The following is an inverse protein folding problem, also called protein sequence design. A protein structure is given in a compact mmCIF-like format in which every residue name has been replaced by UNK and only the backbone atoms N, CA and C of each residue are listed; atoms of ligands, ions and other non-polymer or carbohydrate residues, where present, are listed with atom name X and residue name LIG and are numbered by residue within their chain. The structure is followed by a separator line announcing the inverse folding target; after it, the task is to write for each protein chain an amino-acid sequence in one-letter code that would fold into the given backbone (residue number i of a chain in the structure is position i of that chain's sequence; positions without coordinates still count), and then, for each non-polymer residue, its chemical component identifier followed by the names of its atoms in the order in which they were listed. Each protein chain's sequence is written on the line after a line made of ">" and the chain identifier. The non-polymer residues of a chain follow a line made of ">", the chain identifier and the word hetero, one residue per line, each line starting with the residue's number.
data_IF_078290212754
#
_entry.id   IF_078290212754
#
_cell.length_a   1.000
_cell.length_b   1.000
_cell.length_c   1.000
_cell.angle_alpha   90.00
_cell.angle_beta   90.00
_cell.angle_gamma   90.00
#
_symmetry.space_group_name_H-M   'P 1'
#
loop_
_entity.id
_entity.type
_entity.pdbx_description
1 polymer ?
#
# COMPACT_ATOMS: atom_id res chain seq x y z
N UNK A 1 -50.00 38.56 -13.07
CA UNK A 1 -50.31 37.92 -12.38
C UNK A 1 -50.71 36.83 -12.59
N UNK A 2 -50.67 35.59 -11.54
CA UNK A 2 -51.32 34.20 -11.23
C UNK A 2 -51.69 33.27 -12.57
N UNK A 3 -50.98 32.25 -12.40
CA UNK A 3 -51.49 31.10 -13.37
C UNK A 3 -52.93 30.14 -13.38
N UNK A 4 -53.71 30.16 -13.87
CA UNK A 4 -54.61 28.81 -14.24
C UNK A 4 -55.15 28.45 -15.94
N UNK A 5 -54.55 27.25 -16.20
CA UNK A 5 -55.25 26.42 -17.30
C UNK A 5 -56.75 26.26 -17.50
N UNK A 6 -57.05 25.91 -18.69
CA UNK A 6 -57.72 25.07 -19.14
C UNK A 6 -58.25 24.99 -20.45
N UNK A 7 -58.07 24.32 -21.55
CA UNK A 7 -58.72 23.32 -22.59
C UNK A 7 -59.80 24.30 -23.07
N UNK A 8 -59.62 23.57 -24.49
CA UNK A 8 -60.21 22.90 -25.68
C UNK A 8 -61.18 22.88 -25.95
N UNK A 9 -61.61 23.12 -27.39
CA UNK A 9 -61.84 22.37 -28.49
C UNK A 9 -62.55 23.14 -29.77
N UNK A 10 -62.49 23.11 -30.67
CA UNK A 10 -63.00 21.56 -32.04
C UNK A 10 -63.16 22.28 -33.38
N UNK A 11 -62.45 21.36 -34.43
CA UNK A 11 -63.27 21.11 -35.61
C UNK A 11 -62.71 22.48 -36.55
N UNK A 12 -62.64 21.97 -38.09
CA UNK A 12 -63.00 20.44 -38.78
C UNK A 12 -62.33 20.94 -40.57
N UNK A 13 -61.80 20.08 -41.55
CA UNK A 13 -61.89 20.54 -42.73
C UNK A 13 -61.02 21.42 -43.69
N UNK A 14 -59.70 20.79 -44.27
CA UNK A 14 -60.14 20.54 -45.59
C UNK A 14 -60.40 21.15 -46.44
N UNK A 15 -59.16 21.40 -47.53
CA UNK A 15 -59.39 21.57 -48.84
C UNK A 15 -57.59 21.55 -49.23
N UNK A 16 -57.99 20.90 -50.76
CA UNK A 16 -56.73 19.90 -51.42
C UNK A 16 -55.94 21.39 -52.23
N UNK A 17 -54.70 20.71 -52.39
CA UNK A 17 -54.18 20.56 -53.83
C UNK A 17 -52.62 21.96 -53.86
N UNK A 18 -51.50 21.39 -54.34
CA UNK A 18 -50.82 21.32 -54.99
C UNK A 18 -49.23 20.94 -54.84
N UNK A 19 -48.59 20.09 -56.36
CA UNK A 19 -47.97 18.87 -55.73
C UNK A 19 -46.38 20.24 -55.86
N UNK A 20 -45.74 20.59 -55.06
CA UNK A 20 -44.15 20.79 -55.06
C UNK A 20 -43.74 19.35 -54.71
N UNK A 21 -42.48 19.67 -55.81
CA UNK A 21 -41.29 19.07 -55.26
C UNK A 21 -40.51 19.28 -54.02
N UNK A 22 -40.80 18.60 -52.82
CA UNK A 22 -40.30 19.05 -51.74
C UNK A 22 -38.84 18.04 -51.65
N UNK A 23 -37.85 18.51 -52.63
CA UNK A 23 -36.76 18.20 -51.69
C UNK A 23 -36.57 18.30 -50.64
N UNK A 24 -36.12 16.34 -49.75
CA UNK A 24 -36.05 16.10 -48.49
C UNK A 24 -34.97 16.98 -48.22
N UNK A 25 -34.76 17.69 -47.00
CA UNK A 25 -33.48 18.23 -46.46
C UNK A 25 -32.54 16.90 -46.36
N UNK A 26 -31.24 16.94 -46.89
CA UNK A 26 -30.75 15.71 -46.28
C UNK A 26 -29.98 16.49 -45.11
N UNK A 27 -30.44 15.05 -44.17
CA UNK A 27 -30.14 15.07 -42.69
C UNK A 27 -28.58 15.07 -42.00
N UNK A 28 -27.80 16.51 -42.57
CA UNK A 28 -26.49 16.46 -42.56
C UNK A 28 -25.83 16.17 -41.21
N UNK A 29 -25.73 14.87 -41.43
CA UNK A 29 -24.72 14.37 -40.39
C UNK A 29 -23.60 15.46 -39.85
N UNK A 30 -23.59 16.02 -38.46
CA UNK A 30 -22.62 16.91 -38.00
C UNK A 30 -21.45 16.09 -38.51
N UNK A 31 -20.19 17.70 -38.59
CA UNK A 31 -19.08 17.07 -39.14
C UNK A 31 -18.38 16.73 -37.77
N UNK A 32 -16.68 15.87 -37.58
CA UNK A 32 -16.22 15.87 -37.17
C UNK A 32 -15.29 17.03 -36.61
N UNK A 33 -15.09 17.53 -35.47
CA UNK A 33 -14.57 18.49 -35.10
C UNK A 33 -13.60 18.10 -33.63
N UNK A 34 -12.61 18.71 -33.82
CA UNK A 34 -11.56 18.35 -32.82
C UNK A 34 -11.66 19.45 -31.06
N UNK A 35 -11.65 19.13 -30.29
CA UNK A 35 -12.41 19.73 -29.08
C UNK A 35 -11.20 19.94 -28.62
N UNK A 36 -10.07 18.92 -28.07
CA UNK A 36 -9.36 18.63 -27.08
C UNK A 36 -7.70 18.23 -27.72
N UNK A 37 -6.62 18.53 -27.38
CA UNK A 37 -5.25 17.91 -28.83
C UNK A 37 -4.12 17.89 -27.57
N UNK A 38 -3.43 16.51 -27.46
CA UNK A 38 -2.50 16.54 -26.77
C UNK A 38 -1.31 16.18 -27.59
N UNK A 39 0.05 16.25 -27.76
CA UNK A 39 0.91 16.27 -28.71
C UNK A 39 1.56 15.23 -27.28
N UNK A 40 2.05 14.28 -28.13
CA UNK A 40 3.64 13.30 -27.59
C UNK A 40 4.86 13.26 -27.95
N UNK A 41 5.48 13.66 -27.30
CA UNK A 41 7.45 14.19 -27.74
C UNK A 41 7.32 12.85 -27.68
N UNK A 42 8.55 11.45 -28.51
CA UNK A 42 9.22 10.80 -28.74
C UNK A 42 8.27 9.68 -29.12
N UNK A 43 9.10 8.27 -29.41
CA UNK A 43 8.57 6.83 -30.28
C UNK A 43 8.01 6.15 -29.28
N UNK A 44 6.04 6.39 -29.12
CA UNK A 44 5.30 5.42 -28.46
C UNK A 44 5.12 4.23 -29.60
N UNK A 45 5.19 3.17 -29.21
CA UNK A 45 4.85 1.78 -29.90
C UNK A 45 3.22 1.34 -29.18
N UNK A 46 2.66 1.62 -30.05
CA UNK A 46 1.44 0.66 -30.26
C UNK A 46 1.06 -0.26 -31.19
N UNK A 47 0.01 -1.02 -30.88
CA UNK A 47 -0.01 -2.47 -31.65
C UNK A 47 -1.59 -2.76 -31.64
N UNK A 48 -2.12 -2.81 -32.97
CA UNK A 48 -3.82 -3.90 -32.63
C UNK A 48 -3.84 -4.48 -31.58
N UNK A 49 -5.16 -3.98 -30.65
CA UNK A 49 -5.65 -4.39 -29.17
C UNK A 49 -6.04 -5.80 -29.39
N UNK A 50 -6.71 -6.38 -30.30
CA UNK A 50 -7.39 -7.64 -30.86
C UNK A 50 -7.10 -7.69 -32.73
N UNK A 51 -5.80 -8.83 -32.69
CA UNK A 51 -5.10 -8.57 -34.08
C UNK A 51 -5.97 -9.49 -34.81
N UNK A 52 -6.17 -8.99 -35.97
CA UNK A 52 -6.79 -9.48 -37.11
C UNK A 52 -8.69 -9.26 -36.96
N UNK A 53 -9.60 -8.44 -36.21
CA UNK A 53 -10.33 -7.86 -35.84
C UNK A 53 -10.37 -6.51 -36.47
N UNK A 54 -11.41 -5.96 -37.13
CA UNK A 54 -11.44 -4.73 -37.79
C UNK A 54 -11.22 -3.49 -37.45
N UNK A 55 -10.56 -2.48 -37.56
CA UNK A 55 -10.13 -1.78 -36.86
C UNK A 55 -10.23 -0.26 -37.57
N UNK A 56 -10.34 0.90 -37.95
CA UNK A 56 -9.80 1.84 -39.04
C UNK A 56 -9.45 2.80 -38.38
N UNK A 57 -8.18 3.03 -39.95
CA UNK A 57 -7.57 4.10 -39.15
C UNK A 57 -8.36 5.35 -40.38
N UNK A 58 -8.42 6.97 -40.31
CA UNK A 58 -9.30 7.67 -40.62
C UNK A 58 -7.96 9.08 -40.69
N UNK A 59 -8.50 9.41 -42.14
CA UNK A 59 -7.89 10.42 -42.12
C UNK A 59 -8.26 12.16 -41.02
N UNK A 60 -7.57 13.01 -40.98
CA UNK A 60 -7.90 13.69 -39.79
C UNK A 60 -9.36 14.90 -39.75
N UNK A 61 -9.86 14.48 -40.31
CA UNK A 61 -11.02 14.92 -40.90
C UNK A 61 -12.21 14.18 -40.16
N UNK A 62 -12.07 12.73 -40.42
CA UNK A 62 -12.58 11.69 -40.22
C UNK A 62 -14.16 11.52 -41.13
N UNK A 63 -13.39 11.98 -42.36
CA UNK A 63 -14.28 11.53 -43.59
C UNK A 63 -13.87 10.19 -44.89
N UNK A 64 -12.67 9.87 -44.31
CA UNK A 64 -12.00 8.94 -45.06
C UNK A 64 -12.01 7.75 -44.39
N UNK A 65 -11.94 6.44 -44.53
CA UNK A 65 -11.39 5.27 -44.37
C UNK A 65 -10.40 5.45 -45.03
N UNK A 66 -8.46 5.33 -44.49
CA UNK A 66 -7.44 5.28 -45.26
C UNK A 66 -7.14 3.81 -45.20
N UNK A 67 -7.36 3.40 -43.81
CA UNK A 67 -6.51 1.91 -43.88
C UNK A 67 -7.54 0.83 -42.63
N UNK A 68 -7.20 -0.07 -42.74
CA UNK A 68 -8.18 -1.41 -41.68
C UNK A 68 -6.61 -1.73 -41.31
N UNK A 69 -6.27 -1.89 -40.06
CA UNK A 69 -5.23 -2.41 -39.21
C UNK A 69 -5.40 -3.75 -38.85
N UNK A 70 -6.55 -4.87 -39.35
CA UNK A 70 -6.99 -6.22 -39.34
C UNK A 70 -5.42 -6.75 -40.63
N UNK A 71 -5.38 -5.66 -41.93
CA UNK A 71 -4.52 -6.27 -42.53
C UNK A 71 -3.14 -5.77 -42.40
N UNK A 72 -2.81 -5.16 -40.95
CA UNK A 72 -1.29 -4.73 -40.61
C UNK A 72 -1.31 -5.39 -38.93
N UNK A 73 -1.19 -6.85 -39.06
CA UNK A 73 -1.35 -7.52 -37.85
C UNK A 73 -0.29 -8.00 -37.24
N UNK A 74 1.23 -7.74 -37.93
CA UNK A 74 2.22 -7.39 -37.74
C UNK A 74 3.25 -5.83 -37.40
N UNK A 75 2.42 -4.76 -37.51
CA UNK A 75 2.90 -3.36 -38.02
C UNK A 75 3.06 -2.94 -36.13
N UNK A 76 4.18 -2.32 -35.93
CA UNK A 76 4.45 -0.84 -34.61
C UNK A 76 3.79 0.10 -35.19
N UNK A 77 2.67 0.99 -34.20
CA UNK A 77 2.58 1.97 -34.64
C UNK A 77 2.96 3.14 -33.68
N UNK A 78 3.18 4.00 -34.35
CA UNK A 78 3.74 5.08 -33.25
C UNK A 78 2.90 6.31 -32.87
N UNK A 79 2.91 6.54 -31.81
CA UNK A 79 1.99 7.63 -31.25
C UNK A 79 2.22 9.01 -31.20
N UNK A 80 2.02 9.42 -32.39
CA UNK A 80 2.48 11.55 -32.02
C UNK A 80 1.57 12.38 -31.47
N UNK A 81 0.20 11.86 -31.41
CA UNK A 81 -0.45 12.83 -30.91
C UNK A 81 -1.94 12.15 -30.49
N UNK A 82 -2.82 12.80 -29.33
CA UNK A 82 -4.18 12.47 -29.26
C UNK A 82 -5.04 13.64 -29.44
N UNK A 83 -6.60 13.55 -29.75
CA UNK A 83 -7.73 14.46 -30.16
C UNK A 83 -8.69 13.48 -29.81
N UNK A 84 -9.07 14.49 -29.33
CA UNK A 84 -11.37 14.00 -29.07
C UNK A 84 -11.76 14.77 -30.07
N UNK A 85 -12.03 13.81 -30.53
CA UNK A 85 -13.40 14.36 -31.89
C UNK A 85 -14.27 13.89 -31.73
N UNK A 86 -15.61 15.28 -32.09
CA UNK A 86 -16.96 15.57 -31.27
C UNK A 86 -17.34 15.19 -32.23
N UNK A 87 -18.74 14.50 -32.49
CA UNK A 87 -19.78 14.87 -34.11
C UNK A 87 -21.22 15.21 -33.16
N UNK A 88 -21.45 16.52 -33.14
CA UNK A 88 -22.56 16.56 -32.46
C UNK A 88 -22.68 16.69 -30.81
N UNK A 89 -23.12 15.45 -30.12
CA UNK A 89 -23.34 15.64 -28.80
C UNK A 89 -22.20 14.11 -28.47
N UNK A 90 -21.44 13.54 -29.34
CA UNK A 90 -20.81 12.15 -29.24
C UNK A 90 -19.07 12.81 -29.49
N UNK A 91 -18.43 12.34 -28.69
CA UNK A 91 -17.02 12.51 -28.38
C UNK A 91 -16.14 11.18 -27.82
N UNK A 92 -15.31 11.13 -28.69
CA UNK A 92 -14.10 9.95 -28.54
C UNK A 92 -12.86 10.21 -28.91
N UNK A 93 -12.10 9.59 -28.45
CA UNK A 93 -10.55 10.24 -28.65
C UNK A 93 -9.66 9.46 -29.42
N UNK A 94 -8.99 9.76 -30.24
CA UNK A 94 -8.40 9.33 -31.54
C UNK A 94 -6.33 9.66 -31.25
N UNK A 95 -5.74 8.41 -31.97
CA UNK A 95 -4.43 8.39 -31.35
C UNK A 95 -3.77 8.76 -33.15
N UNK A 96 -3.05 9.75 -33.42
CA UNK A 96 -2.22 9.75 -34.75
C UNK A 96 -1.46 8.71 -34.31
N UNK A 97 -1.21 7.74 -35.30
CA UNK A 97 -0.35 7.26 -35.31
C UNK A 97 0.22 6.54 -36.59
N UNK A 98 1.76 6.27 -36.75
CA UNK A 98 2.45 6.06 -38.05
C UNK A 98 2.93 5.13 -37.82
N UNK A 99 2.89 4.52 -39.20
CA UNK A 99 3.71 2.92 -39.07
C UNK A 99 5.34 3.11 -39.09
N UNK A 100 5.96 2.24 -38.44
CA UNK A 100 7.62 2.15 -38.24
C UNK A 100 8.16 2.02 -39.22
N UNK A 101 7.86 1.65 -40.05
CA UNK A 101 8.34 2.87 -42.03
C UNK A 101 7.97 3.87 -42.38
N UNK A 102 7.28 4.94 -41.64
CA UNK A 102 6.63 5.99 -41.82
C UNK A 102 5.99 6.30 -43.14
N UNK A 103 5.07 5.15 -43.84
CA UNK A 103 4.55 5.16 -44.88
C UNK A 103 3.44 5.12 -44.58
N UNK A 104 2.67 4.62 -43.60
CA UNK A 104 1.22 4.97 -43.27
C UNK A 104 0.88 6.01 -41.75
N UNK A 105 -0.07 6.60 -42.07
CA UNK A 105 -0.24 7.53 -40.85
C UNK A 105 -1.56 7.88 -41.01
N UNK A 106 -2.50 7.96 -39.47
CA UNK A 106 -3.89 8.22 -39.41
C UNK A 106 -4.04 8.58 -38.55
N UNK A 107 -5.59 8.66 -38.04
CA UNK A 107 -6.21 8.30 -36.58
C UNK A 107 -6.71 7.29 -36.46
N UNK A 108 -6.83 6.63 -35.36
CA UNK A 108 -7.05 5.29 -34.90
C UNK A 108 -8.16 5.87 -33.55
N UNK A 109 -8.95 4.97 -33.42
CA UNK A 109 -9.81 5.22 -32.35
C UNK A 109 -9.13 4.79 -30.85
N UNK A 110 -8.59 4.81 -29.88
CA UNK A 110 -7.88 4.54 -28.87
C UNK A 110 -8.32 3.57 -28.21
N UNK A 111 -9.21 2.35 -28.25
CA UNK A 111 -9.06 1.46 -27.56
C UNK A 111 -9.16 0.27 -28.90
N UNK A 112 -8.58 0.55 -29.95
CA UNK A 112 -8.26 -0.16 -31.18
C UNK A 112 -6.81 -0.25 -30.44
N UNK A 113 -6.15 -0.16 -29.71
CA UNK A 113 -4.66 0.24 -29.99
C UNK A 113 -4.42 -0.28 -28.40
N UNK A 114 -2.91 -1.67 -28.08
CA UNK A 114 -2.76 -1.71 -27.11
C UNK A 114 -1.19 -1.02 -27.06
N UNK A 115 -0.50 -0.87 -25.87
CA UNK A 115 0.45 0.10 -25.87
C UNK A 115 2.11 -1.37 -25.92
N UNK A 116 2.91 -1.36 -26.54
CA UNK A 116 3.86 -1.74 -27.18
C UNK A 116 3.92 -2.55 -28.83
N UNK A 117 4.87 -3.38 -29.23
CA UNK A 117 5.03 -3.76 -30.15
C UNK A 117 4.48 -4.88 -30.74
N UNK A 118 3.76 -5.52 -31.82
CA UNK A 118 2.99 -6.76 -31.88
C UNK A 118 3.89 -8.17 -31.80
N UNK A 119 4.92 -8.16 -31.74
CA UNK A 119 5.82 -9.30 -31.45
C UNK A 119 5.83 -10.40 -30.39
N UNK A 120 6.05 -9.26 -29.07
CA UNK A 120 6.26 -9.56 -27.63
C UNK A 120 7.97 -9.60 -28.02
N UNK A 121 8.95 -8.76 -27.10
CA UNK A 121 9.79 -8.66 -26.24
C UNK A 121 10.70 -8.53 -27.20
N UNK A 122 10.47 -7.83 -27.92
CA UNK A 122 11.35 -7.16 -28.99
C UNK A 122 12.00 -5.79 -28.65
N UNK A 123 12.89 -5.55 -27.78
CA UNK A 123 13.21 -4.04 -27.43
C UNK A 123 13.35 -3.21 -29.20
N UNK A 124 12.54 -2.37 -29.48
CA UNK A 124 13.03 -1.43 -30.08
C UNK A 124 13.79 -0.26 -29.55
N UNK A 125 14.39 0.47 -29.90
CA UNK A 125 15.58 1.00 -28.65
C UNK A 125 14.58 2.24 -28.47
N UNK A 126 14.20 2.16 -27.24
CA UNK A 126 13.45 3.23 -25.98
C UNK A 126 14.84 4.32 -26.26
N UNK A 127 15.43 5.35 -27.14
CA UNK A 127 15.85 6.28 -26.86
C UNK A 127 15.14 7.06 -26.13
N UNK A 128 15.69 7.20 -24.68
CA UNK A 128 16.40 8.01 -23.93
C UNK A 128 15.14 9.37 -23.45
N UNK A 129 14.21 8.87 -22.87
CA UNK A 129 13.76 9.55 -21.08
C UNK A 129 13.40 8.90 -20.11
N UNK A 130 14.15 7.44 -20.06
CA UNK A 130 14.42 6.78 -19.31
C UNK A 130 15.78 7.48 -18.93
N UNK A 131 15.70 7.31 -17.73
CA UNK A 131 16.75 8.32 -16.87
C UNK A 131 18.02 7.36 -16.72
N UNK A 132 18.86 7.08 -16.88
CA UNK A 132 19.82 6.27 -17.39
C UNK A 132 20.04 5.78 -15.83
N UNK A 133 19.25 4.38 -15.83
CA UNK A 133 19.86 3.71 -14.37
C UNK A 133 21.27 3.89 -13.72
N UNK A 134 21.87 4.70 -12.99
CA UNK A 134 23.28 4.81 -12.68
C UNK A 134 23.22 5.59 -11.21
N UNK A 135 23.92 5.27 -11.03
CA UNK A 135 24.88 5.54 -9.66
C UNK A 135 24.85 6.79 -9.49
N UNK A 136 23.84 8.04 -9.13
CA UNK A 136 23.96 9.66 -8.54
C UNK A 136 23.91 9.54 -7.40
N UNK A 137 24.77 11.07 -7.05
CA UNK A 137 24.87 11.46 -6.07
C UNK A 137 24.42 12.85 -5.63
N UNK A 138 23.87 13.39 -4.56
CA UNK A 138 23.56 14.82 -4.32
C UNK A 138 23.73 15.27 -3.36
N UNK A 139 25.30 15.39 -2.65
CA UNK A 139 25.13 15.28 -1.37
C UNK A 139 24.87 16.50 -0.62
N UNK A 140 24.53 17.56 -1.48
CA UNK A 140 23.60 19.15 -1.18
C UNK A 140 22.45 19.08 -1.02
N UNK A 141 22.03 18.31 -1.84
CA UNK A 141 20.34 17.56 -1.41
C UNK A 141 19.93 16.69 -0.29
N UNK A 142 21.03 16.43 0.11
CA UNK A 142 20.52 15.24 1.44
C UNK A 142 20.58 13.49 0.49
N UNK A 143 20.94 13.82 -0.84
CA UNK A 143 21.01 12.20 -1.70
C UNK A 143 22.22 11.57 -1.96
N UNK A 144 22.47 10.74 -0.71
CA UNK A 144 23.54 9.97 -0.81
C UNK A 144 23.93 8.81 -2.33
N UNK A 145 22.91 8.35 -2.41
CA UNK A 145 22.76 7.66 -3.92
C UNK A 145 21.50 7.88 -4.64
N UNK A 146 21.23 7.03 -5.80
CA UNK A 146 19.72 7.61 -6.95
C UNK A 146 19.87 6.73 -7.87
N UNK A 147 19.70 6.06 -7.89
CA UNK A 147 19.23 5.00 -9.30
C UNK A 147 18.27 6.00 -10.59
N UNK A 148 17.67 6.92 -9.67
CA UNK A 148 17.35 7.91 -10.87
C UNK A 148 18.15 9.09 -11.02
N UNK A 149 18.24 9.92 -11.73
CA UNK A 149 19.01 11.35 -11.38
C UNK A 149 18.16 12.41 -10.68
N UNK A 150 18.36 13.37 -10.08
CA UNK A 150 17.54 14.52 -9.24
C UNK A 150 16.52 15.37 -10.61
N UNK A 151 15.45 14.83 -10.68
CA UNK A 151 14.10 15.26 -11.15
C UNK A 151 13.33 15.88 -10.55
N UNK A 152 12.35 16.80 -10.90
CA UNK A 152 11.16 16.85 -11.37
C UNK A 152 10.21 16.40 -11.94
N UNK A 153 10.26 15.72 -12.75
CA UNK A 153 9.80 14.87 -13.70
C UNK A 153 10.34 13.56 -14.47
N UNK A 154 9.28 12.76 -14.53
CA UNK A 154 10.23 11.14 -15.21
C UNK A 154 9.02 10.96 -16.06
N UNK A 155 9.89 10.31 -17.16
CA UNK A 155 8.85 10.35 -18.66
C UNK A 155 7.77 11.54 -18.79
N UNK A 156 8.69 12.69 -18.51
CA UNK A 156 7.12 14.15 -18.49
C UNK A 156 6.00 14.21 -17.95
N UNK A 157 6.15 13.18 -16.83
CA UNK A 157 5.10 12.93 -15.69
C UNK A 157 5.67 14.08 -14.60
N UNK A 158 4.83 14.37 -13.93
CA UNK A 158 5.62 15.31 -12.21
C UNK A 158 6.19 13.97 -11.56
N UNK A 159 6.85 14.34 -10.56
CA UNK A 159 7.53 13.85 -9.87
C UNK A 159 7.36 14.35 -8.35
N UNK A 160 6.33 13.60 -7.43
CA UNK A 160 5.96 14.11 -6.26
C UNK A 160 7.19 13.47 -5.23
N UNK A 161 7.54 14.45 -4.50
CA UNK A 161 8.68 14.21 -2.99
C UNK A 161 9.96 14.40 -3.68
N UNK A 162 10.38 14.73 -4.83
CA UNK A 162 11.54 14.94 -5.54
C UNK A 162 12.87 15.42 -5.38
N UNK A 163 12.05 16.44 -4.02
CA UNK A 163 13.57 16.84 -3.24
C UNK A 163 13.44 16.64 -1.91
N UNK A 164 14.43 15.77 -1.14
CA UNK A 164 13.65 15.36 0.11
C UNK A 164 13.83 16.57 1.12
N UNK A 165 14.73 17.41 0.64
CA UNK A 165 15.09 18.91 1.54
C UNK A 165 13.89 19.48 1.91
N UNK A 166 12.64 19.26 1.17
CA UNK A 166 11.91 19.92 0.96
C UNK A 166 10.44 19.33 1.39
N UNK A 167 10.26 18.19 1.02
CA UNK A 167 9.63 17.25 1.76
C UNK A 167 8.90 17.50 3.79
N UNK A 168 7.91 17.12 3.43
CA UNK A 168 6.97 17.84 5.09
C UNK A 168 7.96 16.70 5.74
N UNK A 169 8.46 17.71 7.44
CA UNK A 169 8.98 16.36 7.94
C UNK A 169 7.65 15.58 9.04
N UNK A 170 8.51 13.83 8.84
CA UNK A 170 7.29 13.04 9.40
C UNK A 170 7.38 13.19 10.88
N UNK A 171 6.41 13.13 11.35
CA UNK A 171 6.11 13.40 12.90
C UNK A 171 6.23 12.37 13.63
N UNK A 172 6.29 10.67 13.23
CA UNK A 172 6.53 9.55 14.05
C UNK A 172 7.69 9.72 15.11
N UNK A 173 8.73 10.35 15.08
CA UNK A 173 9.48 11.14 15.75
C UNK A 173 9.24 11.93 16.87
N UNK A 174 8.13 12.62 17.14
CA UNK A 174 7.94 13.88 17.40
C UNK A 174 7.83 13.62 19.37
N UNK A 175 8.18 12.85 19.76
CA UNK A 175 7.83 12.30 21.42
C UNK A 175 9.13 12.69 21.54
N UNK A 176 10.02 12.48 20.52
CA UNK A 176 12.27 12.17 20.47
C UNK A 176 12.89 13.64 20.58
N UNK A 177 13.66 14.17 21.46
CA UNK A 177 14.88 14.67 21.34
C UNK A 177 15.70 14.78 19.70
N UNK A 178 15.88 15.92 18.96
CA UNK A 178 16.69 15.94 17.57
C UNK A 178 17.99 15.30 18.25
N UNK A 179 18.58 15.47 19.53
CA UNK A 179 19.65 14.74 20.09
C UNK A 179 19.61 13.66 19.96
N UNK A 180 19.04 12.87 20.25
CA UNK A 180 18.40 11.41 20.54
C UNK A 180 18.33 10.76 19.57
N UNK A 181 17.66 11.46 18.59
CA UNK A 181 17.08 10.90 16.96
C UNK A 181 18.74 11.26 16.05
N UNK A 182 19.48 11.64 16.64
CA UNK A 182 21.01 11.96 15.62
C UNK A 182 21.96 10.61 16.28
N UNK A 183 21.10 10.61 17.62
CA UNK A 183 22.55 10.02 18.18
C UNK A 183 21.95 8.60 17.83
N UNK A 184 21.02 7.98 17.54
CA UNK A 184 20.04 6.21 16.66
C UNK A 184 20.30 6.09 15.83
N UNK A 185 20.53 7.12 14.68
CA UNK A 185 20.10 7.62 13.39
C UNK A 185 21.41 8.63 12.73
N UNK A 186 22.43 8.25 12.79
CA UNK A 186 23.55 9.00 12.61
C UNK A 186 23.98 9.03 11.21
N UNK A 187 24.58 9.54 10.18
CA UNK A 187 24.66 10.10 8.96
C UNK A 187 25.74 8.81 8.48
N UNK A 188 25.10 8.58 7.28
CA UNK A 188 26.06 7.10 6.90
C UNK A 188 27.02 7.58 6.30
N UNK A 189 28.19 6.36 6.57
CA UNK A 189 29.59 6.40 5.93
C UNK A 189 29.90 5.80 4.62
N UNK A 190 30.30 6.07 3.44
CA UNK A 190 30.70 5.62 2.67
C UNK A 190 30.30 4.11 2.35
N UNK A 191 30.72 3.65 3.35
CA UNK A 191 30.72 2.22 3.28
C UNK A 191 29.34 1.34 3.84
N UNK A 192 28.63 2.10 4.80
CA UNK A 192 27.63 1.73 4.70
C UNK A 192 26.50 2.21 3.30
N UNK A 193 26.67 3.30 2.63
CA UNK A 193 25.95 3.67 1.45
C UNK A 193 26.24 2.24 0.75
N UNK A 194 27.42 1.91 0.54
CA UNK A 194 27.70 1.51 -0.52
C UNK A 194 27.32 -0.39 0.32
N UNK A 195 27.07 -0.74 1.49
CA UNK A 195 26.17 -2.21 1.34
C UNK A 195 24.73 -2.29 1.37
N UNK A 196 24.14 -0.72 1.55
CA UNK A 196 22.72 -0.58 1.51
C UNK A 196 22.42 -0.85 -0.43
N UNK A 197 23.16 -0.33 -0.73
CA UNK A 197 23.68 -0.56 -2.50
C UNK A 197 23.50 -1.73 -3.05
N UNK A 198 24.40 -2.33 -2.54
CA UNK A 198 24.93 -3.86 -2.87
C UNK A 198 23.46 -4.45 -2.38
N UNK A 199 22.90 -4.63 -0.97
CA UNK A 199 21.74 -4.93 -0.54
C UNK A 199 20.60 -5.03 -1.04
N UNK A 200 20.02 -3.52 -1.40
CA UNK A 200 18.52 -3.60 -2.04
C UNK A 200 19.11 -3.70 -3.75
N UNK A 201 20.14 -3.77 -4.35
CA UNK A 201 20.56 -4.27 -5.84
C UNK A 201 20.20 -5.69 -6.03
N UNK A 202 20.73 -6.32 -5.01
CA UNK A 202 20.53 -7.43 -4.98
C UNK A 202 19.09 -8.01 -4.81
N UNK A 203 18.33 -7.79 -4.17
CA UNK A 203 16.97 -8.03 -3.29
C UNK A 203 16.11 -7.31 -4.73
N UNK A 204 16.23 -6.38 -5.17
CA UNK A 204 15.52 -5.52 -6.63
C UNK A 204 14.90 -6.75 -7.71
N UNK A 205 13.36 -6.29 -7.70
CA UNK A 205 13.22 -7.07 -8.75
C UNK A 205 13.42 -5.61 -10.17
N UNK A 206 13.60 -6.51 -11.19
CA UNK A 206 13.86 -5.58 -13.19
C UNK A 206 13.05 -4.42 -12.55
N UNK A 207 13.58 -3.63 -12.55
CA UNK A 207 13.22 -2.19 -12.60
C UNK A 207 12.65 -1.44 -11.40
N UNK A 208 13.43 -1.92 -10.35
CA UNK A 208 13.51 -1.75 -8.94
C UNK A 208 14.39 -0.42 -8.71
N UNK A 209 13.89 0.82 -8.16
CA UNK A 209 14.27 2.13 -8.44
C UNK A 209 14.61 2.57 -7.05
N UNK A 210 15.75 3.28 -6.44
CA UNK A 210 15.67 3.52 -5.10
C UNK A 210 16.45 4.22 -4.41
N UNK A 211 16.32 5.54 -3.62
CA UNK A 211 17.61 6.40 -3.27
C UNK A 211 17.80 6.02 -1.72
N UNK A 212 19.02 6.52 -1.77
CA UNK A 212 19.41 6.64 -0.03
C UNK A 212 19.79 8.38 -0.07
N UNK A 213 18.66 8.60 1.09
CA UNK A 213 18.50 10.29 1.57
C UNK A 213 18.67 10.64 3.33
N UNK A 214 18.64 11.73 3.22
CA UNK A 214 18.64 12.32 4.30
C UNK A 214 16.63 13.02 4.56
N UNK A 215 16.29 12.40 4.99
CA UNK A 215 14.46 12.82 5.68
C UNK A 215 14.66 13.09 6.81
N UNK A 216 13.52 14.47 6.45
CA UNK A 216 13.33 15.20 7.31
C UNK A 216 12.36 14.39 8.30
N UNK A 217 12.87 14.43 9.74
CA UNK A 217 11.40 14.42 10.63
C UNK A 217 11.75 15.41 11.90
N UNK A 218 10.42 15.01 12.62
CA UNK A 218 9.77 16.03 13.21
C UNK A 218 10.46 15.38 15.00
N UNK A 219 11.27 15.95 15.85
CA UNK A 219 11.61 15.80 17.27
C UNK A 219 10.45 16.80 18.09
N UNK A 220 10.75 16.34 19.36
CA UNK A 220 10.13 17.38 20.39
C UNK A 220 10.98 18.58 20.28
N UNK A 221 11.91 18.81 19.89
CA UNK A 221 12.80 20.26 19.71
C UNK A 221 12.61 20.98 19.03
N UNK A 222 12.49 20.48 17.72
CA UNK A 222 12.73 21.18 16.74
C UNK A 222 13.06 19.63 15.37
N UNK A 223 13.42 20.27 14.13
CA UNK A 223 13.17 19.40 12.74
C UNK A 223 14.75 18.53 12.89
N UNK A 224 15.16 17.54 12.72
CA UNK A 224 15.93 16.64 12.04
C UNK A 224 16.37 16.17 10.73
N UNK A 225 16.88 15.44 10.48
CA UNK A 225 17.23 14.52 9.26
C UNK A 225 17.72 13.08 10.09
N UNK A 226 17.06 11.86 8.94
CA UNK A 226 17.89 10.32 9.31
C UNK A 226 18.05 9.91 8.25
N UNK A 227 18.85 9.20 7.68
CA UNK A 227 19.30 8.09 6.53
C UNK A 227 18.07 7.02 6.44
N UNK A 228 17.38 7.23 5.27
CA UNK A 228 16.40 6.41 4.73
C UNK A 228 16.86 5.99 3.13
N UNK A 229 15.74 5.06 2.74
CA UNK A 229 15.56 4.20 1.65
C UNK A 229 14.41 4.43 1.06
N UNK A 230 14.72 5.63 -0.21
CA UNK A 230 12.76 5.58 -0.65
C UNK A 230 13.15 4.51 -1.99
N UNK A 231 11.58 4.15 -2.43
CA UNK A 231 11.36 3.68 -3.29
C UNK A 231 10.61 4.11 -4.21
N UNK A 232 10.83 4.13 -5.66
CA UNK A 232 10.55 4.82 -6.57
C UNK A 232 8.85 4.32 -7.27
N UNK A 233 8.33 4.54 -7.15
CA UNK A 233 6.86 4.34 -7.63
C UNK A 233 6.76 4.78 -9.63
N UNK A 234 7.02 4.13 -10.58
CA UNK A 234 6.87 5.08 -12.02
C UNK A 234 5.23 5.09 -11.90
N UNK A 235 5.00 6.50 -13.03
CA UNK A 235 3.96 7.07 -13.43
C UNK A 235 3.23 5.55 -14.37
N UNK A 236 1.77 5.15 -13.47
CA UNK A 236 1.07 4.37 -13.97
C UNK A 236 -0.02 4.89 -15.01
N UNK A 237 0.05 4.57 -16.64
CA UNK A 237 -0.93 5.14 -17.59
C UNK A 237 -2.09 4.12 -17.01
N UNK A 238 -3.05 4.42 -16.00
CA UNK A 238 -4.35 3.43 -15.51
C UNK A 238 -5.22 3.97 -16.87
N UNK A 239 -6.00 3.27 -17.59
CA UNK A 239 -6.99 3.82 -18.61
C UNK A 239 -8.26 3.58 -17.94
N UNK A 240 -8.46 3.00 -16.73
CA UNK A 240 -9.28 3.16 -15.99
C UNK A 240 -9.82 4.10 -15.31
N UNK A 241 -9.00 5.28 -14.96
CA UNK A 241 -8.77 6.54 -13.77
C UNK A 241 -8.42 7.46 -14.57
N UNK A 242 -9.70 8.34 -14.76
CA UNK A 242 -9.16 9.88 -15.55
C UNK A 242 -7.74 10.92 -15.16
N UNK A 243 -7.01 10.64 -14.05
CA UNK A 243 -5.83 10.53 -13.61
C UNK A 243 -4.60 10.60 -14.09
N UNK A 244 -3.66 11.26 -14.59
CA UNK A 244 -2.54 10.81 -15.06
C UNK A 244 -1.19 10.30 -13.62
N UNK A 245 -1.70 9.14 -13.14
CA UNK A 245 -0.69 9.20 -11.97
C UNK A 245 0.93 9.64 -11.78
N UNK A 246 1.06 10.24 -11.25
CA UNK A 246 2.53 10.60 -11.02
C UNK A 246 3.53 10.06 -10.86
N UNK A 247 4.49 9.96 -10.75
CA UNK A 247 5.82 9.23 -10.01
C UNK A 247 5.64 10.06 -9.06
N UNK A 248 6.46 9.29 -7.80
CA UNK A 248 6.44 9.59 -6.48
C UNK A 248 7.42 8.25 -5.72
N UNK A 249 8.43 9.05 -4.81
CA UNK A 249 8.98 8.17 -4.49
C UNK A 249 8.35 7.81 -2.92
N UNK A 250 8.30 6.97 -2.56
CA UNK A 250 8.04 6.33 -1.33
C UNK A 250 7.85 7.45 0.15
N UNK A 251 6.00 7.59 0.76
CA UNK A 251 5.88 8.49 1.47
C UNK A 251 5.98 7.84 2.58
N UNK A 252 6.35 6.30 2.91
CA UNK A 252 7.12 5.40 3.91
C UNK A 252 8.30 4.57 3.74
N UNK A 253 9.34 5.71 3.68
CA UNK A 253 11.14 5.41 3.55
C UNK A 253 11.42 4.59 4.70
N UNK A 254 11.98 3.57 3.99
CA UNK A 254 12.54 2.69 5.38
C UNK A 254 13.97 3.22 6.01
N UNK A 255 13.73 3.13 7.13
CA UNK A 255 15.34 4.08 7.92
C UNK A 255 16.68 3.10 7.42
N UNK A 256 17.52 3.88 7.14
CA UNK A 256 18.86 3.02 6.68
C UNK A 256 19.66 2.24 7.39
N UNK A 257 19.51 2.34 8.75
CA UNK A 257 19.83 1.35 9.80
C UNK A 257 18.75 -0.19 9.80
N UNK A 258 17.83 -0.27 9.29
CA UNK A 258 17.29 -1.27 9.18
C UNK A 258 17.77 -2.20 7.94
N UNK A 259 17.72 -1.81 6.74
CA UNK A 259 18.58 -1.52 5.76
C UNK A 259 19.84 -2.46 6.06
N UNK A 260 20.84 -2.55 6.93
CA UNK A 260 22.07 -2.39 7.41
C UNK A 260 21.95 -3.72 8.01
N UNK A 261 20.72 -3.39 9.06
CA UNK A 261 20.77 -4.63 10.28
C UNK A 261 20.50 -5.81 9.24
N UNK A 262 19.41 -5.89 7.95
CA UNK A 262 19.44 -6.92 7.39
C UNK A 262 20.41 -7.38 6.34
N UNK A 263 21.53 -6.40 5.67
CA UNK A 263 22.65 -6.64 5.18
C UNK A 263 23.53 -7.61 6.07
N UNK A 264 23.67 -7.35 7.19
CA UNK A 264 24.43 -7.99 8.25
C UNK A 264 24.01 -9.27 8.53
N UNK A 265 22.86 -9.39 8.76
CA UNK A 265 22.01 -10.59 9.52
C UNK A 265 21.29 -11.61 8.55
N UNK A 266 21.14 -11.11 7.49
CA UNK A 266 20.47 -11.52 6.35
C UNK A 266 19.00 -11.33 6.63
N UNK A 267 18.07 -11.41 5.64
CA UNK A 267 16.47 -11.47 5.46
C UNK A 267 16.04 -12.46 6.70
N UNK A 268 15.39 -12.06 7.91
CA UNK A 268 14.87 -12.99 8.10
C UNK A 268 13.53 -13.65 7.92
N UNK A 269 13.42 -14.43 7.39
CA UNK A 269 12.20 -15.92 7.52
C UNK A 269 12.35 -16.82 8.35
N UNK A 270 12.15 -17.13 9.59
CA UNK A 270 11.63 -18.46 9.43
C UNK A 270 10.72 -18.59 10.08
N UNK A 271 9.62 -19.55 8.99
CA UNK A 271 8.40 -19.91 9.41
C UNK A 271 8.47 -20.57 10.94
N UNK A 272 7.85 -20.64 11.50
CA UNK A 272 7.65 -21.44 12.98
C UNK A 272 7.86 -22.78 12.31
N UNK A 273 8.83 -23.09 12.16
CA UNK A 273 9.43 -24.24 12.85
C UNK A 273 10.13 -25.57 13.93
N UNK A 274 10.16 -24.49 15.14
CA UNK A 274 9.39 -25.31 16.37
C UNK A 274 8.52 -25.33 15.97
N UNK A 275 8.24 -27.13 15.88
CA UNK A 275 7.12 -27.50 16.20
C UNK A 275 7.14 -27.48 18.69
N UNK A 276 7.73 -26.46 18.84
CA UNK A 276 7.18 -26.69 20.06
C UNK A 276 7.40 -25.08 21.51
N UNK A 277 7.60 -24.53 20.78
CA UNK A 277 7.36 -22.89 21.07
C UNK A 277 6.86 -21.95 19.94
N UNK A 278 5.93 -20.98 20.43
CA UNK A 278 5.48 -19.30 19.44
C UNK A 278 6.65 -18.56 20.91
N UNK A 279 6.73 -17.27 20.21
CA UNK A 279 6.26 -15.82 20.64
C UNK A 279 5.74 -15.52 20.16
N UNK A 280 4.83 -14.50 21.07
CA UNK A 280 4.26 -13.20 21.15
C UNK A 280 4.80 -11.85 21.71
N UNK A 281 4.23 -10.68 20.51
CA UNK A 281 5.04 -9.58 21.33
C UNK A 281 3.77 -9.07 21.98
N UNK A 282 3.99 -8.74 23.35
CA UNK A 282 2.67 -8.58 23.93
C UNK A 282 2.72 -6.51 24.61
N UNK A 283 4.05 -6.06 23.50
CA UNK A 283 4.25 -4.36 23.90
C UNK A 283 4.08 -4.10 22.42
N UNK A 284 4.88 -2.13 22.51
CA UNK A 284 4.87 -1.36 21.40
C UNK A 284 5.85 -2.45 20.58
N UNK A 285 6.23 -1.77 19.00
CA UNK A 285 7.34 -1.37 18.53
C UNK A 285 8.10 -0.13 18.41
N UNK A 286 9.17 -0.08 18.46
CA UNK A 286 10.55 1.23 18.63
C UNK A 286 11.35 1.25 17.68
N UNK A 287 11.51 2.46 17.08
CA UNK A 287 12.48 2.92 15.95
C UNK A 287 13.79 2.54 15.86
N UNK A 288 13.97 2.78 17.76
CA UNK A 288 15.13 2.93 18.09
C UNK A 288 15.08 2.33 19.52
N UNK A 289 16.23 1.77 19.92
CA UNK A 289 16.69 0.84 21.54
C UNK A 289 16.56 2.13 22.50
N UNK A 290 15.27 3.10 22.28
CA UNK A 290 15.03 4.22 23.45
C UNK A 290 13.16 4.29 23.87
N UNK A 291 13.16 4.24 24.63
CA UNK A 291 11.61 3.98 25.34
C UNK A 291 10.56 5.43 24.99
N UNK A 292 11.24 6.47 24.69
CA UNK A 292 10.95 7.51 23.56
C UNK A 292 10.06 7.52 22.01
N UNK A 293 10.64 6.63 21.46
CA UNK A 293 10.41 5.98 20.25
C UNK A 293 9.64 4.92 19.92
N UNK A 294 8.92 4.72 21.35
CA UNK A 294 7.67 3.53 21.10
C UNK A 294 6.58 3.98 20.14
N UNK A 295 6.95 3.70 19.01
CA UNK A 295 5.10 3.35 18.03
C UNK A 295 4.54 1.97 17.35
N UNK A 296 3.37 2.30 17.36
CA UNK A 296 2.43 0.89 16.94
C UNK A 296 2.20 1.14 15.24
N UNK A 297 2.46 0.07 14.63
CA UNK A 297 2.56 0.40 13.80
C UNK A 297 0.92 0.37 13.24
N UNK A 298 0.79 1.08 11.78
CA UNK A 298 -0.67 1.54 11.55
C UNK A 298 -1.08 0.44 10.79
N UNK A 299 -0.65 -0.84 10.74
CA UNK A 299 -1.19 -1.98 10.23
C UNK A 299 -2.24 -2.81 10.40
N UNK A 300 -3.44 -3.06 9.84
CA UNK A 300 -4.46 -3.28 10.28
C UNK A 300 -5.38 -4.36 11.25
N UNK A 301 -4.15 -5.30 11.70
CA UNK A 301 -3.82 -6.59 12.64
C UNK A 301 -2.77 -6.61 13.04
N UNK A 302 -3.20 -7.03 14.57
CA UNK A 302 -1.68 -7.52 15.65
C UNK A 302 -0.89 -8.16 14.39
N UNK A 303 0.34 -7.54 14.04
CA UNK A 303 0.85 -8.66 13.30
C UNK A 303 1.26 -9.90 14.18
N UNK A 304 0.82 -11.09 13.57
CA UNK A 304 0.67 -12.36 13.91
C UNK A 304 2.44 -12.55 13.79
N UNK A 305 2.56 -12.73 14.88
CA UNK A 305 4.16 -12.95 15.35
C UNK A 305 4.87 -14.51 14.84
N UNK A 306 3.93 -14.99 14.75
CA UNK A 306 4.31 -15.90 14.35
C UNK A 306 5.63 -16.62 13.22
N UNK A 307 6.06 -15.54 12.59
CA UNK A 307 7.24 -15.57 11.66
C UNK A 307 8.04 -14.05 12.10
N UNK A 308 8.13 -13.68 13.58
CA UNK A 308 10.03 -12.97 13.38
C UNK A 308 11.51 -13.64 14.07
N UNK A 309 12.44 -13.10 13.30
CA UNK A 309 13.33 -13.70 13.95
C UNK A 309 13.85 -12.38 14.72
N UNK A 310 15.08 -12.54 15.78
CA UNK A 310 15.67 -11.90 16.97
C UNK A 310 16.89 -12.06 15.79
N UNK A 311 17.29 -10.69 15.62
CA UNK A 311 18.72 -10.24 14.69
C UNK A 311 19.82 -9.93 15.85
N UNK A 312 19.70 -9.31 17.00
CA UNK A 312 19.91 -8.48 17.55
C UNK A 312 19.67 -8.07 19.26
N UNK A 313 20.84 -7.84 20.45
CA UNK A 313 19.81 -7.13 21.57
C UNK A 313 20.66 -6.02 21.92
N UNK A 314 20.24 -4.86 22.15
CA UNK A 314 20.86 -3.87 22.67
C UNK A 314 20.15 -2.93 23.77
N UNK A 315 20.97 -3.21 24.69
CA UNK A 315 20.11 -2.80 26.37
C UNK A 315 18.85 -3.90 25.85
N UNK A 316 17.68 -3.22 26.97
CA UNK A 316 16.89 -3.90 26.92
C UNK A 316 16.00 -4.24 25.94
N UNK A 317 16.55 -3.97 24.47
CA UNK A 317 15.73 -3.73 23.53
C UNK A 317 16.22 -5.42 22.62
N UNK A 318 15.29 -5.97 21.98
CA UNK A 318 15.79 -6.60 20.95
C UNK A 318 15.35 -6.60 19.59
N UNK A 319 16.27 -6.01 18.23
CA UNK A 319 16.07 -6.11 17.01
C UNK A 319 15.48 -7.09 16.54
N UNK A 320 14.38 -6.69 15.94
CA UNK A 320 13.79 -8.30 14.98
C UNK A 320 12.96 -7.91 13.81
N UNK A 321 13.18 -8.48 12.94
CA UNK A 321 12.75 -8.65 11.83
C UNK A 321 11.20 -9.24 11.18
N UNK A 322 10.11 -8.46 10.87
CA UNK A 322 9.09 -9.38 10.74
C UNK A 322 9.24 -9.95 9.41
N UNK A 323 8.02 -10.56 8.46
CA UNK A 323 7.43 -11.28 7.55
C UNK A 323 7.44 -10.39 6.08
N UNK A 324 7.17 -8.72 6.67
CA UNK A 324 7.25 -8.17 5.78
C UNK A 324 8.44 -7.19 5.35
N UNK A 325 9.77 -8.17 5.97
CA UNK A 325 11.09 -7.40 5.73
C UNK A 325 11.11 -5.95 6.32
N UNK A 326 10.41 -5.89 7.38
CA UNK A 326 11.12 -4.75 8.30
C UNK A 326 11.57 -5.08 9.22
N UNK A 327 12.49 -4.08 10.03
CA UNK A 327 12.74 -4.42 11.45
C UNK A 327 12.60 -3.43 12.16
N UNK A 328 12.54 -3.52 13.52
CA UNK A 328 11.92 -3.17 14.53
C UNK A 328 12.58 -3.08 15.73
N UNK A 329 13.05 -2.39 16.41
CA UNK A 329 13.00 -2.65 18.40
C UNK A 329 12.06 -2.80 18.69
N UNK A 330 12.06 -4.04 19.64
CA UNK A 330 10.76 -4.23 20.86
C UNK A 330 12.20 -4.35 22.46
N UNK A 331 11.14 -4.46 23.05
CA UNK A 331 11.59 -4.65 24.31
C UNK A 331 11.56 -6.27 24.73
N UNK A 332 12.85 -6.39 25.04
CA UNK A 332 12.96 -7.85 25.26
C UNK A 332 12.19 -8.33 26.50
N UNK A 333 11.63 -8.14 27.20
CA UNK A 333 11.04 -8.30 28.35
C UNK A 333 9.49 -8.15 27.79
N UNK A 334 9.13 -7.79 26.59
CA UNK A 334 8.02 -7.48 25.98
C UNK A 334 7.77 -9.12 24.97
N UNK A 335 8.87 -9.52 24.33
CA UNK A 335 8.45 -11.12 23.78
C UNK A 335 8.26 -12.10 24.83
N UNK A 336 6.96 -12.42 24.68
CA UNK A 336 6.46 -13.87 25.52
C UNK A 336 6.56 -15.06 24.85
N UNK A 337 7.30 -15.63 25.27
CA UNK A 337 7.29 -16.97 25.01
C UNK A 337 6.88 -18.19 25.40
N UNK A 338 5.60 -18.95 24.93
CA UNK A 338 5.01 -19.84 25.67
C UNK A 338 5.24 -21.44 24.76
N UNK A 339 4.80 -22.58 25.25
CA UNK A 339 4.94 -23.90 24.61
C UNK A 339 3.79 -23.65 23.82
N UNK A 340 4.52 -24.49 22.61
CA UNK A 340 3.06 -25.06 21.57
C UNK A 340 2.44 -26.34 22.27
N UNK A 341 2.78 -27.20 23.23
CA UNK A 341 2.62 -28.55 23.43
C UNK A 341 2.14 -28.82 24.79
N UNK A 342 2.36 -27.77 25.71
CA UNK A 342 2.34 -27.47 27.48
C UNK A 342 1.43 -26.73 27.82
N UNK A 343 0.91 -26.04 28.98
CA UNK A 343 0.54 -25.00 29.35
C UNK A 343 1.31 -24.11 30.00
N UNK A 344 1.57 -23.05 30.13
CA UNK A 344 2.92 -22.36 30.84
C UNK A 344 2.14 -21.55 32.01
N UNK A 345 2.63 -22.07 33.06
CA UNK A 345 2.10 -21.01 34.74
C UNK A 345 2.89 -19.98 34.50
N UNK A 346 2.45 -18.48 34.76
CA UNK A 346 3.18 -17.38 34.68
C UNK A 346 2.44 -16.41 36.04
N UNK A 347 2.99 -15.81 36.62
CA UNK A 347 2.34 -14.89 37.69
C UNK A 347 1.41 -15.69 38.52
N UNK A 348 0.93 -16.80 38.51
CA UNK A 348 -0.19 -17.60 39.05
C UNK A 348 -1.09 -17.99 38.05
N UNK A 349 -0.87 -17.62 36.93
CA UNK A 349 -2.05 -17.51 35.78
C UNK A 349 -1.39 -18.50 34.86
N UNK A 350 -2.39 -19.29 34.41
CA UNK A 350 -1.99 -20.29 33.48
C UNK A 350 -2.33 -19.91 32.01
N UNK A 351 -1.31 -19.98 30.93
CA UNK A 351 -1.21 -19.26 29.89
C UNK A 351 -1.24 -20.64 28.81
N UNK A 352 -1.95 -20.43 27.50
CA UNK A 352 -1.97 -21.02 26.27
C UNK A 352 -1.78 -20.24 25.00
N UNK A 353 -0.66 -20.69 23.93
CA UNK A 353 -1.01 -19.95 22.62
C UNK A 353 -2.60 -20.15 21.89
N UNK A 354 -3.01 -19.30 21.19
CA UNK A 354 -4.37 -20.00 20.55
C UNK A 354 -4.10 -20.64 19.60
N UNK A 355 -2.98 -20.46 18.66
CA UNK A 355 -2.46 -20.84 17.41
C UNK A 355 -2.13 -21.93 17.33
N UNK A 356 -2.04 -23.36 18.79
CA UNK A 356 -2.05 -23.85 18.63
C UNK A 356 -2.53 -25.37 18.23
N UNK A 357 -3.14 -25.47 17.46
CA UNK A 357 -3.41 -26.42 16.28
C UNK A 357 -4.08 -27.63 16.99
N UNK A 358 -3.36 -28.87 16.28
CA UNK A 358 -4.08 -29.76 16.73
C UNK A 358 -4.13 -30.53 18.42
N UNK A 359 -2.57 -29.25 19.34
CA UNK A 359 -1.98 -29.62 20.51
C UNK A 359 -3.19 -28.96 21.37
N UNK A 360 -4.63 -28.10 20.85
CA UNK A 360 -4.92 -27.27 22.09
C UNK A 360 -5.91 -27.88 22.93
N UNK A 361 -6.20 -29.30 22.53
CA UNK A 361 -7.17 -30.24 22.76
C UNK A 361 -6.24 -30.63 24.54
N UNK A 362 -4.93 -31.21 23.57
CA UNK A 362 -4.24 -31.93 25.13
C UNK A 362 -3.33 -31.10 26.21
N UNK A 363 -3.20 -29.90 25.85
CA UNK A 363 -3.16 -28.57 26.30
C UNK A 363 -4.34 -28.19 27.65
N UNK A 364 -5.35 -28.25 26.90
CA UNK A 364 -6.85 -27.88 27.80
C UNK A 364 -7.39 -29.74 28.83
N UNK A 365 -6.46 -30.26 28.22
CA UNK A 365 -7.15 -31.52 29.06
C UNK A 365 -5.78 -31.95 30.41
N UNK A 366 -4.57 -31.42 29.93
CA UNK A 366 -3.43 -31.15 30.67
C UNK A 366 -3.58 -29.68 32.12
N UNK A 367 -4.41 -28.66 31.54
CA UNK A 367 -4.96 -27.70 32.15
C UNK A 367 -5.86 -28.11 33.83
N UNK A 368 -6.32 -29.23 33.61
CA UNK A 368 -7.46 -30.09 34.46
C UNK A 368 -7.13 -30.56 34.71
N UNK A 369 -6.00 -31.61 34.20
CA UNK A 369 -5.09 -32.47 34.98
C UNK A 369 -4.13 -32.05 36.48
N UNK A 370 -3.78 -30.78 36.31
CA UNK A 370 -3.03 -29.76 36.75
C UNK A 370 -4.04 -28.89 37.93
N UNK A 371 -5.14 -28.65 37.65
CA UNK A 371 -6.18 -28.48 38.96
C UNK A 371 -6.33 -26.94 38.44
N UNK A 372 -6.48 -26.66 37.09
CA UNK A 372 -6.39 -25.27 36.70
C UNK A 372 -8.24 -25.09 36.78
N UNK A 373 -8.39 -23.80 37.45
CA UNK A 373 -10.00 -23.25 37.23
C UNK A 373 -10.59 -22.04 36.18
N UNK A 374 -9.02 -21.62 35.64
CA UNK A 374 -9.25 -20.43 34.30
C UNK A 374 -7.63 -20.73 33.87
N UNK A 375 -8.11 -20.46 32.81
CA UNK A 375 -6.57 -20.03 31.87
C UNK A 375 -7.11 -19.06 30.94
N UNK A 376 -5.65 -18.22 30.21
CA UNK A 376 -5.92 -17.43 29.64
C UNK A 376 -5.04 -18.15 27.91
N UNK A 377 -5.94 -16.87 27.03
CA UNK A 377 -5.05 -17.85 25.78
C UNK A 377 -4.86 -16.93 24.55
N UNK A 378 -3.68 -16.64 24.75
CA UNK A 378 -2.85 -15.41 24.09
C UNK A 378 -2.52 -15.44 22.69
N UNK A 379 -2.64 -14.43 21.52
CA UNK A 379 -2.52 -13.94 20.46
C UNK A 379 -2.18 -12.21 20.23
N UNK A 380 -1.17 -12.33 19.90
CA UNK A 380 -0.37 -10.90 19.13
C UNK A 380 -0.40 -10.13 20.61
N UNK A 381 -1.52 -8.93 21.09
CA UNK A 381 -1.42 -7.97 22.42
C UNK A 381 -2.31 -8.24 23.03
N UNK A 382 -3.34 -9.27 22.69
CA UNK A 382 -4.52 -9.87 23.22
C UNK A 382 -4.78 -11.03 23.85
N UNK A 383 -5.82 -11.30 24.73
CA UNK A 383 -5.86 -12.61 25.13
C UNK A 383 -7.07 -13.07 25.22
N UNK A 384 -7.78 -14.43 25.12
CA UNK A 384 -9.19 -14.71 25.70
C UNK A 384 -8.89 -15.29 26.80
N UNK A 385 -9.98 -15.43 28.08
CA UNK A 385 -9.92 -15.60 29.30
C UNK A 385 -10.86 -17.05 29.17
N UNK A 386 -10.59 -18.50 29.85
CA UNK A 386 -11.56 -19.48 29.99
C UNK A 386 -11.42 -19.56 31.34
N UNK A 387 -12.77 -20.20 31.95
CA UNK A 387 -13.22 -20.89 33.07
C UNK A 387 -13.77 -22.48 33.39
N UNK A 388 -12.93 -23.15 33.92
CA UNK A 388 -13.71 -24.47 34.08
C UNK A 388 -14.86 -24.47 34.59
N UNK A 389 -16.03 -24.81 33.80
CA UNK A 389 -17.47 -24.75 34.66
C UNK A 389 -17.60 -26.97 33.93
N UNK A 390 -18.10 -27.43 34.77
CA UNK A 390 -18.86 -28.87 34.46
C UNK A 390 -18.06 -29.37 33.80
N UNK A 391 -16.60 -29.56 33.82
CA UNK A 391 -15.71 -30.05 33.22
C UNK A 391 -15.36 -29.85 31.66
N UNK A 392 -15.87 -28.68 31.30
CA UNK A 392 -15.70 -27.96 30.00
C UNK A 392 -14.93 -26.37 30.11
N UNK A 393 -14.11 -25.71 29.43
CA UNK A 393 -13.54 -24.59 29.64
C UNK A 393 -14.79 -23.99 28.28
N UNK A 394 -15.23 -22.81 29.47
CA UNK A 394 -16.02 -21.60 28.75
C UNK A 394 -15.17 -19.94 28.91
N UNK A 395 -15.50 -19.74 27.33
CA UNK A 395 -15.18 -18.04 27.27
C UNK A 395 -15.77 -17.42 28.05
N UNK A 396 -14.64 -16.31 29.15
CA UNK A 396 -15.19 -15.74 30.32
C UNK A 396 -15.87 -13.91 29.40
N UNK A 397 -14.01 -13.58 29.00
CA UNK A 397 -13.78 -12.26 28.49
C UNK A 397 -13.03 -12.48 27.11
N UNK A 398 -12.73 -11.35 26.64
CA UNK A 398 -11.43 -11.00 25.81
C UNK A 398 -10.75 -9.52 26.03
N UNK A 399 -9.47 -9.61 26.15
CA UNK A 399 -8.61 -8.47 25.88
C UNK A 399 -8.72 -8.63 25.12
N UNK A 400 -8.47 -7.11 24.72
CA UNK A 400 -8.48 -6.28 23.16
C UNK A 400 -7.11 -5.10 23.67
N UNK A 401 -5.87 -5.73 23.62
CA UNK A 401 -5.43 -3.95 23.58
C UNK A 401 -5.10 -3.41 22.00
N UNK A 402 -5.98 -2.79 21.84
CA UNK A 402 -6.58 -2.16 20.72
C UNK A 402 -5.59 -1.02 20.15
N UNK A 403 -4.52 -0.75 19.33
CA UNK A 403 -4.15 0.32 18.78
C UNK A 403 -5.07 0.97 17.84
N UNK A 404 -5.86 1.45 18.30
CA UNK A 404 -7.06 2.31 17.80
C UNK A 404 -6.12 3.53 16.96
N UNK A 405 -5.82 3.76 15.52
CA UNK A 405 -4.48 3.87 15.14
C UNK A 405 -4.58 5.79 14.69
N UNK A 406 -5.30 6.47 15.82
CA UNK A 406 -5.80 7.82 15.73
C UNK A 406 -5.95 8.54 16.92
N UNK A 407 -6.34 7.57 18.08
CA UNK A 407 -7.04 8.77 18.98
C UNK A 407 -5.82 8.59 20.47
N UNK A 408 -5.09 9.28 20.56
CA UNK A 408 -4.25 9.71 21.84
C UNK A 408 -5.54 10.03 23.22
N UNK A 409 -5.49 9.34 24.19
CA UNK A 409 -4.75 8.39 24.71
C UNK A 409 -5.04 7.11 24.46
N UNK A 410 -4.16 6.17 24.26
CA UNK A 410 -4.68 5.01 23.61
C UNK A 410 -5.28 3.50 24.62
N UNK A 411 -5.96 2.78 24.05
CA UNK A 411 -7.27 2.42 24.90
C UNK A 411 -7.07 0.74 24.80
N UNK A 412 -7.47 0.16 25.89
CA UNK A 412 -7.20 -1.41 26.16
C UNK A 412 -9.25 -1.67 26.63
N UNK A 413 -9.39 -2.49 25.15
CA UNK A 413 -10.88 -3.14 25.14
C UNK A 413 -10.85 -3.99 25.83
N UNK A 414 -11.66 -4.21 27.20
CA UNK A 414 -12.60 -5.29 27.34
C UNK A 414 -14.15 -5.88 27.07
N UNK A 415 -13.61 -7.04 26.37
CA UNK A 415 -15.17 -8.17 25.94
C UNK A 415 -15.54 -8.80 26.33
N UNK A 416 -17.09 -8.76 26.92
CA UNK A 416 -17.50 -10.13 27.55
C UNK A 416 -18.10 -10.88 26.33
N UNK A 417 -17.53 -12.22 26.15
CA UNK A 417 -18.72 -12.86 25.42
C UNK A 417 -20.06 -12.96 25.67
N UNK A 418 -20.79 -12.93 24.62
CA UNK A 418 -22.46 -12.40 24.73
C UNK A 418 -22.68 -13.84 24.52
N UNK A 419 -23.50 -14.83 25.59
CA UNK A 419 -24.14 -15.96 26.05
C UNK A 419 -25.04 -15.76 25.48
N UNK A 420 -25.97 -13.99 25.39
CA UNK A 420 -27.33 -14.37 25.06
C UNK A 420 -27.62 -14.17 23.48
N UNK A 421 -26.73 -14.53 22.51
CA UNK A 421 -26.70 -14.45 20.87
C UNK A 421 -26.84 -15.94 20.74
N UNK A 422 -27.57 -16.42 19.51
CA UNK A 422 -27.93 -17.40 19.01
C UNK A 422 -27.23 -17.67 17.63
N UNK A 423 -26.01 -16.45 17.48
CA UNK A 423 -25.15 -16.41 16.08
C UNK A 423 -24.19 -17.45 16.18
N UNK A 424 -23.88 -18.43 15.05
CA UNK A 424 -22.70 -18.90 15.36
C UNK A 424 -20.90 -18.20 15.69
N UNK A 425 -21.06 -17.28 15.54
CA UNK A 425 -20.01 -16.44 16.01
C UNK A 425 -20.63 -15.54 17.29
N UNK A 426 -20.73 -16.09 18.16
CA UNK A 426 -20.92 -15.17 19.35
C UNK A 426 -19.92 -14.16 19.61
N UNK A 427 -21.18 -12.76 19.31
CA UNK A 427 -20.64 -11.70 19.20
C UNK A 427 -20.06 -10.52 20.58
N UNK A 428 -18.84 -10.38 20.33
CA UNK A 428 -18.14 -9.49 21.47
C UNK A 428 -19.04 -8.68 22.48
N UNK A 429 -19.70 -7.93 22.95
CA UNK A 429 -19.82 -7.00 23.75
C UNK A 429 -18.91 -5.97 24.40
N UNK A 430 -18.31 -4.94 23.86
CA UNK A 430 -17.54 -4.16 24.59
C UNK A 430 -18.55 -3.75 25.95
N UNK A 431 -17.47 -3.96 26.93
CA UNK A 431 -18.08 -4.14 28.40
C UNK A 431 -17.65 -3.20 29.44
N UNK A 432 -15.97 -2.83 29.04
CA UNK A 432 -14.97 -2.25 29.76
C UNK A 432 -13.54 -1.46 28.56
N UNK A 433 -13.55 -0.01 28.92
CA UNK A 433 -12.36 0.53 28.07
C UNK A 433 -11.72 0.72 29.25
N UNK A 434 -10.16 0.43 29.33
CA UNK A 434 -9.25 1.06 30.21
C UNK A 434 -8.30 2.04 29.59
N UNK A 435 -8.05 3.28 29.90
CA UNK A 435 -7.02 4.17 29.55
C UNK A 435 -5.68 3.57 30.12
N UNK A 436 -4.44 3.43 29.62
CA UNK A 436 -2.91 3.18 29.97
C UNK A 436 -2.61 4.85 30.35
N UNK A 437 -1.55 4.61 31.00
CA UNK A 437 -0.56 5.94 31.47
C UNK A 437 0.10 6.29 30.08
N UNK A 438 0.10 7.68 29.35
CA UNK A 438 0.08 8.15 27.92
C UNK A 438 1.86 7.68 27.95
N UNK A 439 2.23 7.62 28.85
CA UNK A 439 3.80 7.64 29.49
C UNK A 439 4.18 5.71 29.87
N UNK A 440 3.33 5.74 29.79
CA UNK A 440 3.95 3.75 30.40
C UNK A 440 3.44 2.79 29.11
N UNK A 441 5.09 2.05 28.52
CA UNK A 441 5.15 1.30 27.07
C UNK A 441 5.13 0.00 27.74
N UNK A 442 4.41 -0.35 29.14
CA UNK A 442 4.64 -1.54 30.16
C UNK A 442 3.05 -1.66 29.75
N UNK A 443 3.03 -2.87 28.87
CA UNK A 443 1.43 -3.80 28.00
C UNK A 443 1.34 -5.21 29.24
N UNK A 444 2.58 -5.42 29.78
CA UNK A 444 2.44 -6.94 30.17
C UNK A 444 2.06 -6.65 31.18
N UNK A 445 1.67 -5.38 32.24
CA UNK A 445 0.63 -5.83 33.46
C UNK A 445 -0.31 -6.10 32.88
N UNK A 446 -1.12 -5.40 31.52
CA UNK A 446 -2.38 -5.94 31.65
C UNK A 446 -2.54 -7.73 31.09
N UNK A 447 -1.47 -8.11 30.58
CA UNK A 447 -1.58 -9.58 30.17
C UNK A 447 -1.52 -10.32 31.64
N UNK A 448 -0.76 -10.04 32.80
CA UNK A 448 -0.44 -10.78 33.91
C UNK A 448 -1.69 -10.00 34.63
N UNK A 449 -2.28 -8.99 34.60
CA UNK A 449 -3.61 -8.28 35.58
C UNK A 449 -4.18 -9.33 36.10
N UNK A 450 -4.98 -9.25 37.41
CA UNK A 450 -5.67 -10.61 38.08
C UNK A 450 -6.71 -10.03 37.57
N UNK A 451 -8.07 -10.70 37.20
CA UNK A 451 -9.40 -11.25 36.82
C UNK A 451 -10.32 -9.19 37.16
N UNK A 452 -10.15 -8.73 38.45
CA UNK A 452 -10.64 -7.88 39.08
C UNK A 452 -10.49 -6.83 38.68
N UNK A 453 -9.01 -6.52 37.73
CA UNK A 453 -8.73 -5.20 36.96
C UNK A 453 -9.48 -5.25 35.45
N UNK A 454 -10.16 -5.87 35.13
CA UNK A 454 -11.15 -6.32 34.00
C UNK A 454 -12.66 -6.27 34.28
N UNK A 455 -12.94 -6.48 35.46
CA UNK A 455 -14.31 -6.49 36.48
C UNK A 455 -15.18 -7.81 36.43
N UNK A 456 -14.33 -8.92 36.74
CA UNK A 456 -14.45 -10.03 37.11
C UNK A 456 -13.86 -10.71 37.95
#
# INVERSE_FOLDING_TARGET
>A
MKFRKLILATALMTTVGLVGTATQPATGHAAYRWTKVKNYSGSLPYHQAKKGTTAYMWNAKHTKKLHNLKHYPKTTWYLSKSVKMTQGKKSSIYYRVTSGNKKITGYVWHGYLAPGNPFGNRTAPVQNNTPKSGNYSYPSKGIYYSTLPYASTYQGTKVDDYDPATTEPSKWLQTMTTATIKSNSPKLTTDQVNTIVAYETAHAYKGYQFRIVDLPVLGSDGKTTIPAVETFTAPVDDPDYDQTLHGEWTEDPIPAASILAQAQYGKGAPSSTSTTSITDLIGPFYAFPDDKSAFIQQADWPLDLTSFAKLATKGDFTLITTGNNRTYYVKTSDLLTLSETQPTKIHGIWFTPADSGSQKADMQAQLIRDGATSYREIQGCGFWDYKLVNGKWVERYSVDISPELQTWPRKINVHATDETSTSATKPYRLIKQLTPNVDSNDYSQYIYAPDSTFGF
#
